data_IF_380625015450
#
_entry.id   IF_380625015450
#
_cell.length_a   1.000
_cell.length_b   1.000
_cell.length_c   1.000
_cell.angle_alpha   90.00
_cell.angle_beta   90.00
_cell.angle_gamma   90.00
#
_symmetry.space_group_name_H-M   'P 1'
#
loop_
_entity.id
_entity.type
_entity.pdbx_description
1 polymer ?
#
# COMPACT_ATOMS: atom_id res chain seq x y z
N UNK A 1 -37.00 48.57 10.57
CA UNK A 1 -36.20 48.60 9.57
C UNK A 1 -35.87 50.06 9.90
N UNK A 2 -34.86 50.16 9.38
CA UNK A 2 -33.78 52.03 9.40
C UNK A 2 -33.22 52.04 10.51
N UNK A 3 -32.11 51.49 11.14
CA UNK A 3 -30.61 51.79 10.66
C UNK A 3 -30.49 53.40 10.85
N UNK A 4 -29.31 54.02 11.15
CA UNK A 4 -28.25 53.71 11.44
C UNK A 4 -27.32 54.37 12.57
N UNK A 5 -25.46 53.50 12.95
CA UNK A 5 -24.50 53.75 12.41
C UNK A 5 -23.86 55.34 13.22
N UNK A 6 -22.86 54.64 14.13
CA UNK A 6 -21.62 54.93 14.54
C UNK A 6 -21.22 56.79 14.48
N UNK A 7 -20.11 56.53 16.28
CA UNK A 7 -18.80 56.87 15.75
C UNK A 7 -18.45 56.54 17.80
N UNK A 8 -16.84 55.55 17.66
CA UNK A 8 -16.05 56.37 18.43
C UNK A 8 -15.72 56.93 19.46
N UNK A 9 -15.91 55.95 20.37
CA UNK A 9 -14.53 56.96 21.36
C UNK A 9 -13.57 55.59 21.92
N UNK A 10 -12.28 56.08 21.72
CA UNK A 10 -11.33 55.27 22.03
C UNK A 10 -11.03 55.30 23.31
N UNK A 11 -10.80 53.82 24.16
CA UNK A 11 -10.22 54.02 25.56
C UNK A 11 -9.22 52.53 25.74
N UNK A 12 -8.19 52.74 25.60
CA UNK A 12 -6.76 51.95 24.70
C UNK A 12 -7.22 51.71 27.36
N UNK A 13 -7.45 50.76 27.20
CA UNK A 13 -6.68 49.99 28.96
C UNK A 13 -5.56 48.73 28.68
N UNK A 14 -4.26 48.71 28.44
CA UNK A 14 -3.61 47.63 28.25
C UNK A 14 -3.48 47.10 30.03
N UNK A 15 -4.37 45.37 30.36
CA UNK A 15 -3.78 44.71 31.18
C UNK A 15 -3.12 43.64 30.67
N UNK A 16 -2.27 43.55 30.97
CA UNK A 16 -1.12 42.18 30.69
C UNK A 16 -1.68 41.36 31.55
N UNK A 17 -2.02 40.07 31.02
CA UNK A 17 -1.56 39.00 31.67
C UNK A 17 -1.16 37.70 31.29
N UNK A 18 -0.45 37.37 31.56
CA UNK A 18 1.02 36.93 31.35
C UNK A 18 0.76 34.93 31.51
N UNK A 19 0.41 34.50 30.41
CA UNK A 19 0.21 32.91 30.41
C UNK A 19 1.45 32.39 30.57
N UNK A 20 1.21 31.64 31.52
CA UNK A 20 2.23 30.33 32.23
C UNK A 20 1.54 29.02 31.51
N UNK A 21 2.04 28.85 30.18
CA UNK A 21 1.58 27.23 30.03
C UNK A 21 2.24 25.85 31.08
N UNK A 22 1.55 25.89 31.82
CA UNK A 22 2.27 24.12 32.08
C UNK A 22 0.76 23.27 32.16
N UNK A 23 1.61 22.72 30.68
CA UNK A 23 1.11 21.53 30.02
C UNK A 23 0.71 20.08 30.55
N UNK A 24 -0.26 20.03 31.24
CA UNK A 24 -0.57 18.28 31.90
C UNK A 24 -0.94 17.54 31.17
N UNK A 25 -0.24 16.33 30.77
CA UNK A 25 -0.80 14.89 30.43
C UNK A 25 -1.85 14.73 30.03
N UNK A 26 -2.82 15.30 29.31
CA UNK A 26 -4.22 13.74 29.09
C UNK A 26 -4.36 13.01 27.77
N UNK A 27 -3.83 11.57 27.61
CA UNK A 27 -3.94 11.07 26.52
C UNK A 27 -5.25 10.85 26.17
N UNK A 28 -4.95 11.40 24.49
CA UNK A 28 -6.11 10.89 23.34
C UNK A 28 -4.92 10.43 22.19
N UNK A 29 -5.40 8.76 22.04
CA UNK A 29 -4.55 8.06 20.94
C UNK A 29 -5.33 8.91 19.42
N UNK A 30 -3.99 9.04 18.58
CA UNK A 30 -4.33 9.36 17.31
C UNK A 30 -3.02 8.53 16.64
N UNK A 31 -3.61 7.91 15.94
CA UNK A 31 -3.08 7.03 14.64
C UNK A 31 -1.50 7.58 14.62
N UNK A 32 -0.79 6.26 15.49
CA UNK A 32 0.61 5.96 14.65
C UNK A 32 0.75 6.15 13.04
N UNK A 33 1.31 6.99 12.66
CA UNK A 33 1.60 7.10 11.35
C UNK A 33 2.97 5.98 11.23
N UNK A 34 2.77 4.98 10.42
CA UNK A 34 3.81 3.90 10.66
C UNK A 34 4.82 4.83 9.49
N UNK A 35 5.60 4.75 10.51
CA UNK A 35 6.91 5.62 10.18
C UNK A 35 7.74 4.73 8.78
N UNK A 36 7.39 5.18 7.70
CA UNK A 36 7.82 4.30 6.68
C UNK A 36 9.09 4.33 6.49
N UNK A 37 9.86 3.78 6.34
CA UNK A 37 11.36 3.54 6.78
C UNK A 37 11.76 3.90 4.91
N UNK A 38 12.31 5.35 5.72
CA UNK A 38 12.61 6.20 4.02
C UNK A 38 14.21 5.79 3.54
N UNK A 39 14.08 4.55 2.72
CA UNK A 39 15.12 4.33 2.41
C UNK A 39 15.77 5.42 1.80
N UNK A 40 17.02 5.13 2.32
CA UNK A 40 18.00 6.18 2.16
C UNK A 40 18.37 6.78 -0.01
N UNK A 41 17.88 5.56 -0.21
CA UNK A 41 17.88 5.38 -1.42
C UNK A 41 17.00 5.82 -2.30
N UNK A 42 16.86 7.02 -3.64
CA UNK A 42 15.83 7.45 -4.29
C UNK A 42 15.47 6.22 -5.02
N UNK A 43 14.23 5.83 -5.10
CA UNK A 43 14.12 4.09 -5.43
C UNK A 43 13.82 4.42 -6.76
N UNK A 44 14.22 2.72 -7.36
CA UNK A 44 14.24 2.42 -8.93
C UNK A 44 12.60 2.57 -9.54
N UNK A 45 12.47 2.86 -10.86
CA UNK A 45 10.95 2.50 -10.78
C UNK A 45 10.13 1.49 -10.41
N UNK A 46 10.66 0.12 -10.72
CA UNK A 46 10.77 -1.31 -10.89
C UNK A 46 10.22 -1.35 -9.32
N UNK A 47 11.27 -0.64 -8.03
CA UNK A 47 10.80 -1.10 -6.45
C UNK A 47 9.50 -0.15 -6.40
N UNK A 48 9.14 0.68 -7.27
CA UNK A 48 7.99 1.69 -6.78
C UNK A 48 7.32 0.52 -7.59
N UNK A 49 7.10 -0.09 -8.57
CA UNK A 49 6.08 -0.95 -8.88
C UNK A 49 5.70 -2.16 -7.88
N UNK A 50 6.92 -3.06 -7.55
CA UNK A 50 6.64 -3.63 -6.34
C UNK A 50 6.01 -3.13 -5.25
N UNK A 51 6.38 -2.07 -4.77
CA UNK A 51 5.38 -1.51 -3.21
C UNK A 51 4.11 -1.44 -3.72
N UNK A 52 3.68 -1.29 -5.21
CA UNK A 52 2.26 -0.77 -5.23
C UNK A 52 1.25 -2.14 -5.52
N UNK A 53 2.21 -3.31 -5.99
CA UNK A 53 2.05 -4.25 -6.26
C UNK A 53 1.50 -5.04 -4.88
N UNK A 54 2.43 -4.87 -4.18
CA UNK A 54 2.44 -5.34 -2.76
C UNK A 54 0.90 -4.99 -1.93
N UNK A 55 1.10 -3.60 -2.21
CA UNK A 55 -0.28 -3.05 -1.80
C UNK A 55 -1.96 -3.19 -2.36
N UNK A 56 -1.90 -3.81 -3.57
CA UNK A 56 -2.64 -4.02 -4.77
C UNK A 56 -3.16 -5.49 -4.40
N UNK A 57 -2.06 -6.45 -3.69
CA UNK A 57 -2.24 -7.95 -3.38
C UNK A 57 -2.74 -7.94 -1.89
N UNK A 58 -2.63 -7.05 -0.72
CA UNK A 58 -3.34 -6.82 0.43
C UNK A 58 -4.65 -6.17 0.06
N UNK A 59 -5.15 -5.64 -0.64
CA UNK A 59 -6.33 -5.12 -1.01
C UNK A 59 -6.64 -6.62 -1.34
N UNK A 60 -6.58 -7.06 -2.58
CA UNK A 60 -7.22 -7.74 -3.21
C UNK A 60 -7.43 -9.10 -1.93
N UNK A 61 -6.42 -9.30 -1.37
CA UNK A 61 -6.91 -10.79 -0.34
C UNK A 61 -7.89 -10.18 0.83
N UNK A 62 -8.46 -8.98 1.22
CA UNK A 62 -8.64 -8.39 1.95
C UNK A 62 -9.94 -8.73 1.14
N UNK A 63 -10.58 -8.32 -0.19
CA UNK A 63 -11.48 -8.48 -0.93
C UNK A 63 -11.89 -9.79 -1.09
N UNK A 64 -11.06 -11.03 -1.23
CA UNK A 64 -11.21 -11.84 -1.78
C UNK A 64 -11.75 -12.70 -0.35
N UNK A 65 -11.09 -12.77 0.78
CA UNK A 65 -11.69 -12.96 1.69
C UNK A 65 -13.12 -12.76 2.52
N UNK A 66 -13.56 -12.04 1.88
CA UNK A 66 -14.77 -11.32 2.05
C UNK A 66 -15.66 -11.86 0.88
N UNK A 67 -15.35 -12.62 0.37
CA UNK A 67 -15.90 -12.98 -1.05
C UNK A 67 -16.34 -12.21 -1.89
N UNK A 68 -16.11 -10.94 -2.35
CA UNK A 68 -15.98 -10.06 -3.37
C UNK A 68 -15.01 -9.94 -4.32
N UNK A 69 -15.33 -9.65 -5.51
CA UNK A 69 -14.94 -10.07 -6.41
C UNK A 69 -13.95 -9.14 -7.19
N UNK A 70 -12.55 -9.31 -7.42
CA UNK A 70 -11.59 -8.07 -7.81
C UNK A 70 -11.75 -8.58 -9.42
N UNK A 71 -10.95 -7.63 -10.35
CA UNK A 71 -11.23 -7.51 -11.38
C UNK A 71 -9.58 -6.26 -11.96
N UNK A 72 -9.58 -6.65 -13.14
CA UNK A 72 -8.21 -5.95 -13.93
C UNK A 72 -8.67 -4.16 -13.97
N UNK A 73 -9.67 -3.85 -14.05
CA UNK A 73 -10.07 -2.47 -14.00
C UNK A 73 -9.88 -2.02 -12.59
N UNK A 74 -10.34 -2.91 -11.48
CA UNK A 74 -9.86 -2.18 -9.97
C UNK A 74 -8.12 -2.48 -10.37
N UNK A 75 -7.61 -3.60 -10.00
CA UNK A 75 -6.11 -3.57 -10.08
C UNK A 75 -5.71 -4.26 -11.26
N UNK A 76 -5.44 -2.97 -12.22
CA UNK A 76 -4.57 -3.29 -13.93
C UNK A 76 -3.10 -3.98 -13.33
N UNK A 77 -3.02 -4.59 -14.51
CA UNK A 77 -1.51 -5.44 -14.30
C UNK A 77 -0.65 -4.27 -14.07
N UNK A 78 0.69 -4.50 -13.90
CA UNK A 78 1.95 -3.91 -13.63
C UNK A 78 2.91 -4.38 -14.20
N UNK A 79 3.41 -3.68 -15.42
CA UNK A 79 4.24 -4.30 -16.51
C UNK A 79 6.05 -4.03 -15.99
N UNK A 80 6.06 -4.80 -14.43
CA UNK A 80 7.56 -4.52 -13.71
C UNK A 80 8.59 -4.68 -13.90
N UNK A 81 8.22 -5.72 -15.29
CA UNK A 81 9.65 -6.36 -16.20
C UNK A 81 10.04 -5.21 -16.98
N UNK A 82 9.31 -4.46 -17.55
CA UNK A 82 9.67 -3.55 -17.86
C UNK A 82 10.39 -1.95 -17.68
N UNK A 83 10.52 -2.20 -16.33
CA UNK A 83 10.94 -0.77 -15.27
C UNK A 83 12.78 -1.04 -15.05
N UNK A 84 13.24 -0.40 -14.76
CA UNK A 84 14.56 0.16 -14.18
C UNK A 84 14.22 -0.70 -13.01
N UNK A 85 15.43 -1.70 -13.15
CA UNK A 85 15.57 -2.21 -11.57
C UNK A 85 16.58 -1.64 -10.03
N UNK A 86 16.76 -1.60 -9.44
CA UNK A 86 17.62 -0.77 -8.17
C UNK A 86 19.42 -1.66 -8.77
N UNK A 87 19.25 -3.06 -9.09
CA UNK A 87 20.64 -3.82 -9.64
C UNK A 87 20.14 -4.12 -10.73
N UNK A 88 20.63 -3.94 -12.03
CA UNK A 88 20.31 -4.35 -13.35
C UNK A 88 20.68 -5.68 -13.57
N UNK A 89 21.70 -6.64 -12.94
CA UNK A 89 22.10 -7.63 -13.14
C UNK A 89 20.96 -8.83 -12.66
N UNK A 90 19.93 -8.39 -11.69
CA UNK A 90 18.83 -9.21 -11.87
C UNK A 90 17.90 -9.23 -13.38
N UNK A 91 18.46 -8.48 -14.42
CA UNK A 91 17.46 -9.06 -15.74
C UNK A 91 18.54 -9.68 -16.69
N UNK A 92 18.25 -11.31 -15.71
CA UNK A 92 18.52 -12.56 -16.31
C UNK A 92 17.35 -13.43 -16.88
N UNK A 93 17.63 -14.42 -17.98
CA UNK A 93 16.39 -14.90 -18.81
C UNK A 93 15.56 -15.81 -17.49
N UNK A 94 15.86 -15.91 -16.54
CA UNK A 94 15.20 -16.74 -15.54
C UNK A 94 14.40 -15.47 -14.99
N UNK A 95 14.88 -14.11 -14.79
CA UNK A 95 13.56 -13.02 -14.43
C UNK A 95 12.49 -13.03 -15.39
N UNK A 96 12.75 -13.27 -16.82
CA UNK A 96 11.91 -12.81 -17.49
C UNK A 96 10.55 -14.08 -17.46
N UNK A 97 11.39 -14.92 -17.67
CA UNK A 97 10.38 -16.45 -17.24
C UNK A 97 9.54 -16.25 -16.09
N UNK A 98 10.30 -15.75 -14.88
CA UNK A 98 9.05 -15.69 -13.98
C UNK A 98 8.30 -14.79 -13.70
N UNK A 99 8.25 -13.62 -14.32
CA UNK A 99 7.74 -12.55 -14.66
C UNK A 99 6.39 -12.71 -15.77
N UNK A 100 6.72 -13.93 -16.47
CA UNK A 100 5.59 -14.31 -17.41
C UNK A 100 4.84 -14.87 -16.70
N UNK A 101 5.63 -16.26 -15.71
CA UNK A 101 4.95 -16.75 -14.69
C UNK A 101 3.58 -15.90 -14.17
N UNK A 102 4.63 -15.13 -13.29
CA UNK A 102 3.45 -13.93 -12.93
C UNK A 102 2.43 -13.61 -13.32
N UNK A 103 2.35 -12.93 -14.63
CA UNK A 103 1.65 -12.50 -15.67
C UNK A 103 0.49 -13.27 -16.31
N UNK A 104 0.99 -15.07 -16.50
CA UNK A 104 -0.14 -15.92 -16.61
C UNK A 104 -1.34 -16.05 -15.36
N UNK A 105 -0.23 -16.45 -14.00
CA UNK A 105 -1.20 -16.28 -13.16
C UNK A 105 -2.11 -14.99 -13.00
N UNK A 106 -1.36 -13.89 -12.99
CA UNK A 106 -2.37 -12.53 -12.80
C UNK A 106 -3.92 -12.92 -13.84
N UNK A 107 -3.49 -13.27 -15.36
CA UNK A 107 -4.41 -13.47 -16.31
C UNK A 107 -5.23 -14.31 -15.78
N UNK A 108 -5.47 -15.41 -15.02
CA UNK A 108 -6.01 -16.21 -14.96
C UNK A 108 -6.96 -16.00 -13.26
N UNK A 109 -6.49 -15.00 -12.80
CA UNK A 109 -6.80 -14.78 -11.59
C UNK A 109 -7.95 -13.76 -12.39
N UNK A 110 -7.45 -12.69 -12.78
CA UNK A 110 -8.82 -11.77 -13.87
C UNK A 110 -10.12 -12.30 -14.24
N UNK A 111 -9.61 -13.34 -15.23
CA UNK A 111 -10.70 -14.12 -15.59
C UNK A 111 -11.02 -15.21 -15.18
N UNK A 112 -11.24 -15.57 -14.04
CA UNK A 112 -12.05 -16.71 -14.06
C UNK A 112 -12.42 -16.18 -12.23
N UNK A 113 -13.91 -15.51 -12.43
CA UNK A 113 -13.82 -15.11 -11.36
C UNK A 113 -14.69 -15.80 -10.25
N UNK A 114 -15.40 -17.33 -10.49
CA UNK A 114 -15.70 -18.25 -9.40
C UNK A 114 -14.16 -19.07 -9.11
N UNK A 115 -13.23 -19.07 -9.27
CA UNK A 115 -11.86 -19.46 -8.78
C UNK A 115 -11.00 -18.57 -7.94
N UNK A 116 -11.58 -17.38 -7.70
CA UNK A 116 -10.44 -15.98 -7.87
C UNK A 116 -9.78 -16.66 -6.15
N UNK A 117 -10.48 -17.41 -5.45
CA UNK A 117 -9.49 -17.89 -4.21
C UNK A 117 -8.17 -19.01 -4.17
N UNK A 118 -8.54 -19.78 -5.20
CA UNK A 118 -7.13 -20.82 -5.89
C UNK A 118 -6.16 -19.75 -6.80
N UNK A 119 -7.04 -19.16 -7.31
CA UNK A 119 -6.34 -18.27 -8.63
C UNK A 119 -5.18 -17.01 -7.99
N UNK A 120 -5.61 -16.36 -6.88
CA UNK A 120 -5.05 -16.23 -5.70
C UNK A 120 -3.62 -16.43 -5.00
N UNK A 121 -4.03 -17.54 -4.61
CA UNK A 121 -2.90 -18.45 -3.83
C UNK A 121 -1.87 -18.63 -4.88
N UNK A 122 -2.12 -19.14 -6.19
CA UNK A 122 -1.27 -19.01 -7.43
C UNK A 122 -0.08 -18.06 -7.96
N UNK A 123 -0.76 -16.74 -7.87
CA UNK A 123 -1.02 -15.93 -8.23
C UNK A 123 0.50 -15.68 -7.00
N UNK A 124 0.04 -15.90 -5.72
CA UNK A 124 1.17 -15.28 -4.68
C UNK A 124 2.58 -16.39 -4.91
N UNK A 125 1.90 -17.58 -4.88
CA UNK A 125 3.29 -18.61 -5.15
C UNK A 125 4.03 -18.41 -6.22
N UNK A 126 3.35 -18.05 -7.04
CA UNK A 126 4.58 -17.26 -8.44
C UNK A 126 5.25 -16.11 -7.40
N UNK A 127 4.86 -15.26 -6.94
CA UNK A 127 5.66 -13.91 -5.94
C UNK A 127 6.82 -14.79 -5.56
N UNK A 128 6.48 -15.91 -4.56
CA UNK A 128 7.11 -16.68 -3.43
C UNK A 128 8.00 -17.14 -4.36
N UNK A 129 7.90 -17.82 -5.47
CA UNK A 129 8.96 -18.47 -6.80
C UNK A 129 9.94 -17.66 -7.31
N UNK A 130 9.53 -16.56 -7.87
CA UNK A 130 10.40 -15.75 -8.27
C UNK A 130 11.75 -14.95 -6.79
N UNK A 131 10.92 -14.62 -5.84
CA UNK A 131 11.61 -14.29 -4.91
C UNK A 131 12.41 -14.80 -4.23
N UNK A 132 12.49 -16.46 -4.22
CA UNK A 132 13.00 -17.22 -3.46
C UNK A 132 14.53 -17.74 -4.39
N UNK A 133 14.35 -17.33 -6.18
CA UNK A 133 15.35 -17.39 -6.88
C UNK A 133 16.51 -16.30 -6.91
N UNK A 134 16.01 -15.58 -6.72
CA UNK A 134 16.86 -14.42 -7.25
C UNK A 134 17.23 -12.95 -5.86
N UNK A 135 16.07 -12.84 -4.99
CA UNK A 135 16.00 -11.65 -4.49
C UNK A 135 14.77 -11.99 -3.38
N UNK A 136 15.35 -12.68 -2.01
CA UNK A 136 14.87 -12.85 -0.97
C UNK A 136 14.11 -11.78 -0.38
N UNK A 137 14.41 -10.36 -0.68
CA UNK A 137 13.89 -9.06 -0.07
C UNK A 137 12.50 -8.93 0.74
N UNK A 138 11.38 -9.27 0.23
CA UNK A 138 10.48 -8.65 0.70
C UNK A 138 9.57 -10.38 1.44
N UNK A 139 10.39 -11.42 1.09
CA UNK A 139 9.27 -12.74 1.35
C UNK A 139 9.07 -12.83 2.60
N UNK A 140 9.45 -12.75 3.83
CA UNK A 140 8.49 -12.65 4.96
C UNK A 140 7.42 -11.71 5.04
N UNK A 141 6.78 -10.47 4.55
CA UNK A 141 6.08 -9.81 3.30
C UNK A 141 5.34 -10.72 2.42
N UNK A 142 5.61 -11.06 1.67
CA UNK A 142 4.82 -11.75 0.60
C UNK A 142 3.96 -13.28 1.09
N UNK A 143 4.63 -13.57 2.04
CA UNK A 143 3.68 -14.69 3.36
C UNK A 143 3.00 -14.72 3.46
N UNK A 144 3.11 -12.89 4.17
CA UNK A 144 1.44 -12.51 4.67
C UNK A 144 0.23 -12.33 4.31
N UNK A 145 0.71 -12.20 2.38
CA UNK A 145 -0.34 -12.12 1.69
C UNK A 145 -0.94 -13.54 0.94
N UNK A 146 -0.93 -14.25 1.86
CA UNK A 146 -1.74 -15.39 1.86
C UNK A 146 -3.25 -15.21 2.09
N UNK A 147 -4.20 -16.26 1.40
CA UNK A 147 -5.62 -15.95 2.19
C UNK A 147 -5.78 -16.96 3.41
N UNK A 148 -6.67 -15.85 3.91
CA UNK A 148 -7.12 -16.86 5.28
C UNK A 148 -8.09 -18.46 5.26
N UNK A 149 -7.88 -19.06 4.65
CA UNK A 149 -8.83 -20.84 4.50
C UNK A 149 -9.07 -20.85 6.31
N UNK A 150 -9.38 -20.51 7.19
CA UNK A 150 -9.89 -20.53 8.04
C UNK A 150 -11.24 -19.60 9.12
N UNK A 151 -10.95 -18.75 8.48
CA UNK A 151 -11.95 -17.52 8.57
C UNK A 151 -14.11 -17.73 8.19
N UNK A 152 -13.96 -19.12 7.02
CA UNK A 152 -15.23 -19.70 6.75
C UNK A 152 -15.39 -20.90 7.59
N UNK A 153 -15.25 -21.13 9.18
CA UNK A 153 -15.59 -22.24 9.38
C UNK A 153 -16.53 -22.38 11.04
#
# INVERSE_FOLDING_TARGET
MIKQISFITISLLILINSCNQQESNSNTDTNTEQKTIKDPNNPKPMALMMRKLASNCDSMKSKINKGEIVDSFSYPIMPFWSAEPTDSSVLEPLFFDNAKQFQLAYQRLMQNKSSQKENYTTLINACIHCHTSYCSGPLKKIRKLTLDYNATK
#
